data_IF_622410533829
#
_entry.id   IF_622410533829
#
_cell.length_a   1.000
_cell.length_b   1.000
_cell.length_c   1.000
_cell.angle_alpha   90.00
_cell.angle_beta   90.00
_cell.angle_gamma   90.00
#
_symmetry.space_group_name_H-M   'P 1'
#
loop_
_entity.id
_entity.type
_entity.pdbx_description
1 polymer ?
#
# COMPACT_ATOMS: atom_id res chain seq x y z
N UNK A 1 14.61 6.43 7.84
CA UNK A 1 14.55 5.20 8.80
C UNK A 1 13.01 4.45 8.17
N UNK A 2 13.27 3.19 8.27
CA UNK A 2 12.38 2.51 7.78
C UNK A 2 11.68 1.40 8.98
N UNK A 3 10.33 1.16 8.67
CA UNK A 3 9.97 0.02 9.42
C UNK A 3 9.35 -0.76 8.14
N UNK A 4 9.98 -1.91 8.72
CA UNK A 4 10.03 -3.12 8.05
C UNK A 4 9.44 -4.15 8.01
N UNK A 5 7.79 -4.69 7.54
CA UNK A 5 7.22 -5.93 7.83
C UNK A 5 8.10 -7.09 7.43
N UNK A 6 7.00 -8.02 7.04
CA UNK A 6 7.05 -9.68 6.40
C UNK A 6 7.69 -9.51 5.23
N UNK A 7 8.63 -10.06 4.59
CA UNK A 7 9.30 -10.06 3.64
C UNK A 7 9.71 -8.77 3.22
N UNK A 8 10.18 -7.94 4.13
CA UNK A 8 11.24 -6.89 3.89
C UNK A 8 10.36 -5.46 3.12
N UNK A 9 8.88 -5.58 3.18
CA UNK A 9 7.93 -4.50 2.65
C UNK A 9 7.88 -3.86 3.61
N UNK A 10 7.79 -2.42 3.02
CA UNK A 10 7.87 -0.98 3.98
C UNK A 10 6.52 -0.59 4.23
N UNK A 11 6.46 -0.74 5.41
CA UNK A 11 5.06 -0.18 6.49
C UNK A 11 4.92 1.56 6.20
N UNK A 12 5.77 1.83 6.94
CA UNK A 12 6.44 2.91 7.06
C UNK A 12 7.61 3.87 6.83
N UNK A 13 8.16 4.75 6.16
CA UNK A 13 9.49 5.23 6.37
C UNK A 13 9.59 7.12 7.07
N UNK A 14 10.50 7.38 7.41
CA UNK A 14 10.73 8.55 7.38
C UNK A 14 12.23 9.14 6.95
N UNK A 15 12.41 9.81 6.10
CA UNK A 15 14.04 10.30 5.52
C UNK A 15 14.09 11.82 5.92
N UNK A 16 14.95 12.24 6.79
CA UNK A 16 15.14 13.22 7.23
C UNK A 16 16.60 13.83 7.69
N UNK A 17 17.58 14.73 7.41
CA UNK A 17 18.54 15.36 7.77
C UNK A 17 18.83 14.96 9.51
N UNK A 18 20.18 14.66 9.82
CA UNK A 18 20.36 14.35 11.32
C UNK A 18 19.70 15.48 11.89
N UNK A 19 19.64 15.22 13.74
CA UNK A 19 19.08 16.60 14.20
C UNK A 19 17.68 16.89 13.22
N UNK A 20 16.87 15.89 12.82
CA UNK A 20 15.88 16.53 12.22
C UNK A 20 15.77 18.00 11.24
N UNK A 21 17.13 17.60 10.73
CA UNK A 21 17.20 18.78 9.97
C UNK A 21 18.13 19.98 10.87
N UNK A 22 18.73 20.01 11.97
CA UNK A 22 19.14 21.03 12.85
C UNK A 22 20.67 20.62 13.20
N UNK A 23 21.15 19.21 12.47
CA UNK A 23 22.58 19.02 13.09
C UNK A 23 22.98 18.53 11.54
N UNK A 24 23.84 19.84 11.00
CA UNK A 24 24.40 19.48 9.76
C UNK A 24 25.85 18.77 10.21
N UNK A 25 26.13 17.71 9.16
CA UNK A 25 27.03 16.57 9.10
C UNK A 25 28.80 16.63 9.17
N UNK A 26 28.23 18.18 8.35
CA UNK A 26 29.79 19.02 8.08
C UNK A 26 30.59 19.53 8.99
N UNK A 27 29.78 19.67 10.19
CA UNK A 27 29.89 20.48 11.64
C UNK A 27 30.28 19.02 13.09
N UNK A 28 30.24 18.01 12.13
CA UNK A 28 30.41 17.17 13.58
C UNK A 28 31.97 16.56 13.11
N UNK A 29 32.22 16.77 14.74
CA UNK A 29 33.90 16.29 14.15
C UNK A 29 33.96 14.48 15.15
N UNK A 30 34.75 13.58 14.49
CA UNK A 30 35.08 12.22 15.52
C UNK A 30 34.86 12.52 16.56
N UNK A 31 34.04 11.25 17.11
CA UNK A 31 33.64 11.44 18.38
C UNK A 31 32.52 11.81 18.54
N UNK A 32 31.97 12.46 18.24
CA UNK A 32 30.49 13.37 18.51
C UNK A 32 29.07 12.53 18.01
N UNK A 33 28.45 12.23 19.41
CA UNK A 33 27.12 11.46 19.51
C UNK A 33 25.87 12.54 19.80
N UNK A 34 25.05 12.55 18.88
CA UNK A 34 23.71 12.93 18.93
C UNK A 34 22.46 11.87 19.07
N UNK A 35 21.11 12.23 19.49
CA UNK A 35 20.04 11.26 19.56
C UNK A 35 19.32 11.91 18.81
N UNK A 36 18.35 10.85 18.19
CA UNK A 36 17.26 11.56 17.07
C UNK A 36 16.26 11.05 17.50
N UNK A 37 14.71 11.72 17.63
CA UNK A 37 13.46 11.18 17.77
C UNK A 37 12.61 11.21 16.16
N UNK A 38 12.11 10.02 16.13
CA UNK A 38 11.85 9.93 14.54
C UNK A 38 10.13 9.44 14.73
N UNK A 39 9.01 10.02 14.39
CA UNK A 39 7.71 9.67 14.46
C UNK A 39 7.66 8.82 13.27
N UNK A 40 7.17 7.38 13.13
CA UNK A 40 6.98 6.97 12.17
C UNK A 40 5.27 6.89 11.83
N UNK A 41 4.72 7.29 11.01
CA UNK A 41 3.24 7.09 11.18
C UNK A 41 3.08 5.66 10.26
N UNK A 42 2.26 4.87 10.72
CA UNK A 42 1.58 3.96 10.50
C UNK A 42 0.55 4.26 9.58
N UNK A 43 0.41 3.92 8.01
CA UNK A 43 -0.44 4.26 7.62
C UNK A 43 -1.85 3.56 7.67
N UNK A 44 -2.91 4.08 8.07
CA UNK A 44 -4.31 3.49 7.86
C UNK A 44 -3.83 2.25 7.16
N UNK A 45 -3.55 2.36 6.18
CA UNK A 45 -4.04 0.98 4.98
C UNK A 45 -2.67 -0.42 5.41
N UNK A 46 -1.41 -0.21 6.42
CA UNK A 46 -0.79 -1.03 7.21
C UNK A 46 -1.55 -2.14 7.02
N UNK A 47 -0.67 -3.46 6.13
CA UNK A 47 -1.35 -4.58 6.37
C UNK A 47 -0.81 -5.19 8.21
N UNK A 48 -1.96 -5.91 8.76
CA UNK A 48 -1.85 -6.42 9.95
C UNK A 48 -2.58 -7.70 10.21
N UNK A 49 -2.40 -8.23 11.11
CA UNK A 49 -0.94 -8.57 11.88
C UNK A 49 0.42 -8.36 11.56
N UNK A 50 1.12 -8.05 11.69
CA UNK A 50 2.71 -8.12 11.13
C UNK A 50 3.56 -7.88 12.39
N UNK A 51 4.83 -8.27 12.42
CA UNK A 51 5.86 -8.19 12.87
C UNK A 51 7.15 -7.15 12.66
N UNK A 52 7.20 -6.10 12.29
CA UNK A 52 7.93 -5.06 12.18
C UNK A 52 9.73 -5.00 12.75
N UNK A 53 10.42 -4.92 11.81
CA UNK A 53 11.94 -4.60 12.13
C UNK A 53 12.03 -2.84 11.77
N UNK A 54 13.03 -2.45 12.88
CA UNK A 54 13.32 -1.07 12.76
C UNK A 54 14.54 -1.17 11.79
N UNK A 55 14.99 -0.41 10.72
CA UNK A 55 15.73 -0.72 9.66
C UNK A 55 16.44 0.84 10.14
N UNK A 56 17.54 1.54 9.85
CA UNK A 56 18.35 3.00 10.10
C UNK A 56 19.93 2.37 9.07
N UNK A 57 19.56 3.75 7.93
CA UNK A 57 20.60 3.61 7.06
C UNK A 57 20.90 4.91 6.99
N UNK A 58 22.10 5.68 6.50
CA UNK A 58 22.56 7.11 6.07
C UNK A 58 23.04 7.10 4.45
N UNK A 59 22.13 8.26 4.08
CA UNK A 59 22.15 8.17 3.15
C UNK A 59 23.05 9.69 2.31
N UNK A 60 23.86 9.68 1.28
CA UNK A 60 23.86 11.45 0.81
C UNK A 60 22.77 11.49 0.07
N UNK A 61 22.24 12.89 0.18
CA UNK A 61 20.75 13.07 -0.29
C UNK A 61 20.51 13.21 -1.95
N UNK A 62 22.00 13.61 -2.02
CA UNK A 62 22.42 13.91 -3.64
C UNK A 62 22.82 13.73 -4.23
N UNK A 63 23.51 12.54 -4.19
CA UNK A 63 24.04 11.14 -5.00
C UNK A 63 23.21 10.07 -4.67
N UNK A 64 22.40 10.05 -3.70
CA UNK A 64 21.90 8.61 -2.94
C UNK A 64 22.80 7.27 -2.71
N UNK A 65 24.08 8.17 -2.37
CA UNK A 65 25.16 6.76 -2.13
C UNK A 65 25.09 6.20 -0.53
N UNK A 66 24.88 4.95 -0.36
CA UNK A 66 24.38 4.77 1.14
C UNK A 66 25.77 4.83 1.89
N UNK A 67 25.77 5.33 3.13
CA UNK A 67 27.03 5.18 4.07
C UNK A 67 26.88 3.44 4.71
N UNK A 68 28.58 2.91 4.57
CA UNK A 68 28.67 1.55 4.99
C UNK A 68 28.38 1.86 6.57
N UNK A 69 27.53 0.85 7.40
CA UNK A 69 27.55 0.63 8.73
C UNK A 69 28.84 -0.92 9.13
N UNK A 70 29.25 -0.28 10.23
CA UNK A 70 30.10 -1.56 10.63
C UNK A 70 29.98 -2.95 10.71
N UNK A 71 28.44 -2.71 11.17
CA UNK A 71 28.11 -4.59 11.27
C UNK A 71 27.68 -5.18 9.90
N UNK A 72 28.19 -4.51 8.61
CA UNK A 72 28.66 -5.59 7.43
C UNK A 72 27.48 -5.43 6.90
N UNK A 73 26.99 -4.02 6.30
CA UNK A 73 25.81 -3.63 5.44
C UNK A 73 26.09 -1.90 4.97
N UNK A 74 24.94 -1.29 4.62
CA UNK A 74 24.88 -0.14 4.44
C UNK A 74 23.55 0.43 5.81
N UNK A 75 23.27 -0.36 6.59
CA UNK A 75 22.17 -0.02 6.93
C UNK A 75 22.19 -1.05 8.63
N UNK A 76 21.78 -0.65 9.60
CA UNK A 76 21.81 -1.74 11.00
C UNK A 76 19.81 -1.68 11.62
N UNK A 77 19.80 -3.21 11.76
CA UNK A 77 18.62 -3.50 11.81
C UNK A 77 18.05 -3.83 13.35
N UNK A 78 17.29 -3.27 13.80
CA UNK A 78 17.50 -3.17 15.28
C UNK A 78 15.50 -3.38 16.06
N UNK A 79 15.51 -3.84 17.10
CA UNK A 79 14.38 -4.07 18.05
C UNK A 79 12.97 -4.58 16.92
N UNK A 80 12.19 -4.48 17.63
CA UNK A 80 10.89 -5.48 17.14
C UNK A 80 9.88 -4.71 17.39
N UNK A 81 8.70 -4.68 16.45
CA UNK A 81 7.34 -3.33 16.58
C UNK A 81 6.08 -4.50 16.06
N UNK A 82 5.00 -4.69 17.08
CA UNK A 82 3.95 -5.36 16.74
C UNK A 82 3.68 -4.21 16.11
N UNK A 83 2.53 -4.94 14.99
CA UNK A 83 1.71 -4.59 13.95
C UNK A 83 0.44 -4.83 14.25
N UNK A 84 -0.43 -4.22 15.25
CA UNK A 84 -1.56 -5.12 15.53
C UNK A 84 -2.26 -4.94 14.52
N UNK A 85 -3.07 -5.98 14.41
CA UNK A 85 -5.07 -5.70 13.39
C UNK A 85 -5.30 -4.53 14.20
N UNK A 86 -6.29 -4.04 13.30
CA UNK A 86 -7.31 -3.03 13.78
C UNK A 86 -8.38 -3.93 14.32
N UNK A 87 -9.21 -3.58 15.57
CA UNK A 87 -10.36 -4.38 15.93
C UNK A 87 -11.46 -3.89 14.40
N UNK A 88 -12.04 -4.44 14.53
CA UNK A 88 -13.23 -4.17 13.45
C UNK A 88 -13.45 -5.95 12.19
N UNK A 89 -15.14 -5.87 12.03
CA UNK A 89 -15.40 -7.06 11.31
C UNK A 89 -15.03 -7.24 10.43
N UNK A 90 -14.04 -6.65 9.68
CA UNK A 90 -13.55 -7.09 8.42
C UNK A 90 -11.84 -6.83 8.86
N UNK A 91 -11.50 -7.53 8.07
CA UNK A 91 -9.65 -7.93 7.58
C UNK A 91 -8.85 -6.27 7.08
N UNK A 92 -8.16 -6.06 8.01
CA UNK A 92 -7.34 -4.82 7.03
C UNK A 92 -7.81 -3.48 7.58
N UNK A 93 -9.25 -2.99 8.36
CA UNK A 93 -10.34 -2.29 8.39
C UNK A 93 -9.63 -1.11 7.97
N UNK A 94 -10.25 -0.28 6.82
CA UNK A 94 -9.91 1.11 6.50
C UNK A 94 -11.58 1.74 5.90
N UNK A 95 -10.98 3.26 5.63
CA UNK A 95 -12.15 3.72 5.34
C UNK A 95 -12.00 4.50 3.86
N UNK A 96 -11.96 4.46 2.96
CA UNK A 96 -12.00 4.84 1.69
C UNK A 96 -13.51 5.24 0.93
N UNK A 97 -13.46 6.49 0.56
CA UNK A 97 -15.02 6.60 -0.14
C UNK A 97 -14.60 6.75 -1.65
N UNK A 98 -14.94 5.85 -2.20
CA UNK A 98 -15.21 6.24 -3.84
C UNK A 98 -16.17 7.10 -4.52
N UNK A 99 -15.96 7.79 -4.83
CA UNK A 99 -17.37 9.12 -5.71
C UNK A 99 -18.39 9.39 -4.46
N UNK A 100 -17.98 9.26 -3.43
CA UNK A 100 -19.10 9.14 -2.27
C UNK A 100 -20.27 8.18 -2.19
N UNK A 101 -20.13 6.92 -3.05
CA UNK A 101 -21.20 6.10 -3.71
C UNK A 101 -21.05 4.74 -2.91
N UNK A 102 -19.88 4.23 -2.70
CA UNK A 102 -19.33 3.31 -2.53
C UNK A 102 -17.86 3.52 -1.06
N UNK A 103 -17.61 2.64 -0.20
CA UNK A 103 -16.66 2.80 0.44
C UNK A 103 -16.04 1.67 0.71
N UNK A 104 -14.61 1.53 0.55
CA UNK A 104 -13.37 0.49 0.87
C UNK A 104 -13.63 0.30 2.40
N UNK A 105 -14.10 -0.95 3.10
CA UNK A 105 -13.93 -1.22 4.68
C UNK A 105 -13.25 -1.45 4.93
N UNK A 106 -12.27 -2.75 4.17
CA UNK A 106 -11.39 -3.53 4.74
C UNK A 106 -10.94 -4.44 3.67
N UNK A 107 -9.82 -4.85 3.48
CA UNK A 107 -9.03 -5.41 2.78
C UNK A 107 -8.36 -7.01 3.15
N UNK A 108 -7.50 -8.48 2.58
CA UNK A 108 -7.05 -8.99 2.67
C UNK A 108 -6.98 -9.39 1.65
N UNK A 109 -5.35 -10.33 1.61
CA UNK A 109 -4.45 -11.34 0.56
C UNK A 109 -3.97 -12.55 1.05
N UNK A 110 -4.15 -13.28 0.21
CA UNK A 110 -3.79 -14.73 0.55
C UNK A 110 -2.15 -14.76 0.57
N UNK A 111 -1.32 -13.77 0.01
CA UNK A 111 0.07 -14.20 0.09
C UNK A 111 0.50 -12.70 -0.14
N UNK A 112 1.73 -11.88 0.55
CA UNK A 112 2.63 -10.95 0.19
C UNK A 112 3.61 -11.19 -0.32
N UNK A 113 3.94 -12.14 -0.52
CA UNK A 113 5.36 -12.58 -1.68
C UNK A 113 4.83 -13.86 -2.79
N UNK A 114 5.35 -13.57 -4.24
CA UNK A 114 4.99 -14.40 -4.79
C UNK A 114 5.72 -14.66 -5.70
N UNK A 115 5.84 -15.55 -6.71
CA UNK A 115 6.95 -15.67 -7.75
C UNK A 115 5.90 -15.32 -9.34
N UNK A 116 6.66 -15.19 -10.38
CA UNK A 116 5.92 -14.99 -11.30
C UNK A 116 5.20 -16.41 -12.01
N UNK A 117 4.02 -15.91 -12.40
CA UNK A 117 2.71 -16.78 -13.17
C UNK A 117 1.96 -17.60 -11.81
N UNK A 118 2.32 -17.21 -10.63
CA UNK A 118 1.78 -17.38 -9.09
C UNK A 118 0.56 -16.45 -8.85
N UNK A 119 -0.62 -16.45 -8.41
CA UNK A 119 -1.73 -15.78 -8.20
C UNK A 119 -1.79 -15.22 -6.88
N UNK A 120 -1.94 -14.21 -6.63
CA UNK A 120 -2.02 -13.49 -5.00
C UNK A 120 -4.35 -13.28 -5.37
N UNK A 121 -4.64 -13.92 -4.47
CA UNK A 121 -6.04 -13.75 -3.96
C UNK A 121 -6.26 -12.02 -3.32
N UNK A 122 -6.83 -11.57 -3.63
CA UNK A 122 -7.22 -10.32 -2.66
C UNK A 122 -8.28 -9.93 -2.40
N UNK A 123 -9.02 -9.69 -1.84
CA UNK A 123 -10.81 -9.56 -1.14
C UNK A 123 -10.65 -8.41 -0.45
N UNK A 124 -11.43 -7.68 -1.35
CA UNK A 124 -11.74 -6.30 -1.35
C UNK A 124 -13.51 -5.93 -0.52
N UNK A 125 -13.30 -5.70 0.73
CA UNK A 125 -14.69 -5.55 1.49
C UNK A 125 -15.08 -4.17 0.88
N UNK A 126 -16.14 -4.38 0.47
CA UNK A 126 -17.27 -3.35 0.32
C UNK A 126 -18.31 -2.84 0.94
N UNK A 127 -18.85 -1.53 1.15
CA UNK A 127 -20.27 -0.72 1.87
C UNK A 127 -20.63 -0.14 0.42
N UNK A 128 -21.97 -0.31 0.15
CA UNK A 128 -22.79 0.79 -0.62
C UNK A 128 -22.76 2.16 0.36
N UNK A 129 -22.52 3.35 -0.09
CA UNK A 129 -23.22 4.10 0.83
C UNK A 129 -24.43 5.10 0.36
N UNK A 130 -24.59 5.13 -0.66
CA UNK A 130 -25.84 5.28 -1.71
C UNK A 130 -26.22 4.34 -3.06
N UNK A 131 -27.64 4.73 -3.63
CA UNK A 131 -27.95 4.13 -4.45
C UNK A 131 -27.36 4.40 -5.53
N UNK A 132 -26.23 3.27 -6.52
CA UNK A 132 -25.81 3.54 -7.96
C UNK A 132 -26.82 3.08 -9.59
N UNK A 133 -26.41 3.99 -10.50
CA UNK A 133 -27.06 3.95 -11.71
C UNK A 133 -26.38 3.16 -12.58
N UNK A 134 -25.23 3.08 -12.30
CA UNK A 134 -24.31 2.10 -13.30
C UNK A 134 -23.33 1.41 -12.60
N UNK A 135 -23.27 0.50 -13.80
CA UNK A 135 -22.15 -0.55 -12.96
C UNK A 135 -20.81 0.19 -13.32
N UNK A 136 -19.83 -0.19 -12.47
CA UNK A 136 -18.42 0.62 -11.82
C UNK A 136 -17.98 -0.58 -12.33
N UNK A 137 -16.80 -0.48 -12.58
CA UNK A 137 -15.46 -1.51 -12.76
C UNK A 137 -14.66 -1.59 -11.64
N UNK A 138 -14.13 -2.30 -10.84
CA UNK A 138 -12.92 -1.90 -9.87
C UNK A 138 -12.00 -2.78 -10.49
N UNK A 139 -10.81 -1.67 -10.91
CA UNK A 139 -9.51 -2.09 -11.30
C UNK A 139 -8.37 -2.40 -10.09
N UNK A 140 -7.83 -3.67 -9.82
CA UNK A 140 -7.14 -4.08 -9.14
C UNK A 140 -5.25 -4.69 -9.77
N UNK A 141 -4.78 -3.87 -9.27
CA UNK A 141 -3.22 -3.67 -9.93
C UNK A 141 -2.20 -3.90 -9.01
N UNK A 142 -0.92 -4.81 -10.03
CA UNK A 142 0.01 -4.97 -8.89
C UNK A 142 1.25 -4.19 -9.66
N UNK A 143 1.51 -2.88 -9.13
CA UNK A 143 2.43 -1.90 -10.29
C UNK A 143 3.58 -1.57 -9.31
N UNK A 144 4.48 -1.46 -9.89
CA UNK A 144 6.07 -1.44 -9.03
C UNK A 144 6.67 -0.14 -9.60
N UNK A 145 7.99 -0.07 -9.91
CA UNK A 145 8.68 1.43 -10.16
C UNK A 145 8.23 1.43 -11.82
N UNK A 146 8.27 2.55 -12.04
CA UNK A 146 8.20 3.45 -13.47
C UNK A 146 6.55 2.76 -13.70
N UNK A 147 5.97 2.36 -12.98
CA UNK A 147 4.59 2.18 -13.77
C UNK A 147 4.32 0.92 -14.10
N UNK A 148 5.49 0.39 -13.95
CA UNK A 148 5.34 -0.97 -14.92
C UNK A 148 4.31 -2.30 -14.06
N UNK A 149 2.67 -2.90 -14.84
CA UNK A 149 2.10 -3.46 -13.79
C UNK A 149 2.85 -5.04 -14.11
N UNK A 150 2.76 -5.40 -13.08
CA UNK A 150 3.17 -7.32 -12.59
C UNK A 150 2.14 -8.08 -12.83
N UNK A 151 0.83 -7.42 -12.26
CA UNK A 151 -0.59 -8.30 -12.60
C UNK A 151 -1.53 -7.05 -12.34
N UNK A 152 -3.04 -6.74 -13.01
CA UNK A 152 -3.96 -6.68 -13.29
C UNK A 152 -5.56 -7.41 -13.86
N UNK A 153 -6.49 -7.30 -12.96
CA UNK A 153 -7.61 -8.06 -12.53
C UNK A 153 -8.92 -7.05 -12.85
N UNK A 154 -9.37 -6.00 -13.37
CA UNK A 154 -10.54 -5.28 -13.81
C UNK A 154 -11.82 -6.33 -14.43
N UNK A 155 -12.90 -5.59 -13.81
CA UNK A 155 -14.54 -6.03 -13.89
C UNK A 155 -14.93 -5.11 -12.90
N UNK A 156 -16.54 -5.93 -12.72
CA UNK A 156 -17.59 -5.74 -12.13
C UNK A 156 -17.11 -6.57 -10.99
N UNK A 157 -17.88 -6.47 -9.92
CA UNK A 157 -17.97 -6.87 -8.32
C UNK A 157 -18.05 -8.70 -8.56
N UNK A 158 -17.59 -9.25 -7.84
CA UNK A 158 -17.71 -10.35 -7.64
C UNK A 158 -18.41 -10.98 -9.39
N UNK A 159 -17.38 -11.09 -10.60
CA UNK A 159 -16.84 -11.25 -11.60
C UNK A 159 -18.21 -11.46 -12.17
N UNK A 160 -19.06 -9.59 -11.73
CA UNK A 160 -20.48 -9.45 -12.62
C UNK A 160 -21.48 -10.24 -12.01
N UNK A 161 -21.71 -10.74 -11.28
CA UNK A 161 -22.49 -11.49 -10.37
C UNK A 161 -23.45 -10.59 -9.28
N UNK A 162 -22.79 -9.48 -9.01
CA UNK A 162 -23.11 -8.34 -7.51
C UNK A 162 -22.98 -6.94 -8.68
N UNK A 163 -23.32 -6.66 -9.56
CA UNK A 163 -23.53 -4.97 -10.32
C UNK A 163 -23.82 -4.51 -8.88
N UNK A 164 -22.63 -2.83 -9.34
CA UNK A 164 -23.09 -1.76 -8.29
C UNK A 164 -24.34 -1.15 -8.18
N UNK A 165 -24.78 -1.29 -9.57
CA UNK A 165 -26.30 -0.39 -10.06
C UNK A 165 -27.55 -1.76 -8.71
N UNK A 166 -26.84 -2.42 -8.13
CA UNK A 166 -28.24 -3.52 -7.90
C UNK A 166 -27.56 -3.44 -6.63
N UNK A 167 -26.70 -2.42 -5.70
CA UNK A 167 -26.56 -1.98 -4.69
C UNK A 167 -27.43 -1.62 -3.64
N UNK A 168 -27.89 -1.59 -2.61
CA UNK A 168 -28.69 -1.54 -2.19
C UNK A 168 -28.13 -0.28 -0.98
N UNK A 169 -28.24 0.46 -0.51
CA UNK A 169 -27.61 1.50 0.78
C UNK A 169 -27.19 1.04 1.99
N UNK A 170 -25.75 0.47 2.39
CA UNK A 170 -25.55 0.16 3.34
C UNK A 170 -25.18 -1.20 3.31
N UNK A 171 -25.67 -2.13 2.10
CA UNK A 171 -25.30 -3.34 1.38
C UNK A 171 -23.63 -3.53 1.89
N UNK A 172 -23.11 -4.73 2.34
CA UNK A 172 -21.72 -5.17 2.26
C UNK A 172 -21.42 -6.08 1.48
N UNK A 173 -20.55 -6.15 0.47
CA UNK A 173 -19.77 -7.00 -0.46
C UNK A 173 -18.37 -7.66 0.22
N UNK A 174 -18.15 -8.63 -0.19
CA UNK A 174 -16.88 -9.45 -0.16
C UNK A 174 -16.32 -9.69 -1.97
N UNK A 175 -15.71 -8.63 -2.00
CA UNK A 175 -15.45 -8.63 -3.60
C UNK A 175 -13.78 -9.30 -3.90
N UNK A 176 -14.16 -10.73 -4.21
CA UNK A 176 -12.67 -11.34 -4.87
C UNK A 176 -12.15 -11.32 -6.06
N UNK A 177 -11.08 -10.92 -6.21
CA UNK A 177 -10.06 -10.47 -7.37
C UNK A 177 -8.73 -11.58 -7.55
N UNK A 178 -8.68 -11.93 -8.55
CA UNK A 178 -7.41 -13.11 -8.46
C UNK A 178 -6.43 -12.04 -9.53
N UNK A 179 -5.27 -12.22 -8.86
CA UNK A 179 -4.08 -11.63 -9.43
C UNK A 179 -3.04 -12.60 -10.05
N UNK A 180 -3.47 -12.78 -11.04
CA UNK A 180 -2.38 -13.87 -11.70
C UNK A 180 -0.86 -12.51 -12.01
N UNK A 181 -0.29 -13.20 -11.20
CA UNK A 181 1.39 -12.53 -11.59
C UNK A 181 1.62 -12.82 -13.10
N UNK A 182 2.26 -11.56 -14.13
CA UNK A 182 2.86 -12.01 -15.46
C UNK A 182 4.33 -12.97 -14.86
N UNK A 183 3.77 -13.96 -16.34
CA UNK A 183 5.61 -14.93 -16.28
C UNK A 183 6.94 -13.58 -16.50
N UNK A 184 6.80 -12.83 -17.33
CA UNK A 184 7.35 -12.06 -17.12
C UNK A 184 7.74 -10.94 -16.11
N UNK A 185 6.91 -10.85 -14.85
CA UNK A 185 7.18 -9.79 -14.10
C UNK A 185 8.30 -9.66 -13.34
N UNK A 186 8.97 -8.59 -13.56
CA UNK A 186 10.49 -8.51 -12.89
C UNK A 186 10.89 -9.26 -11.43
N UNK A 187 11.55 -9.12 -10.57
CA UNK A 187 11.21 -9.24 -9.13
C UNK A 187 11.57 -8.07 -8.60
N UNK A 188 10.73 -7.31 -7.52
CA UNK A 188 10.68 -6.37 -6.85
C UNK A 188 9.73 -6.20 -6.01
N UNK A 189 9.60 -4.96 -5.20
CA UNK A 189 8.18 -4.47 -4.91
C UNK A 189 6.84 -4.05 -5.39
N UNK A 190 6.02 -4.15 -5.53
CA UNK A 190 4.41 -3.81 -6.52
C UNK A 190 3.88 -3.70 -5.28
N UNK A 191 3.20 -2.29 -5.42
CA UNK A 191 1.95 -1.80 -4.60
C UNK A 191 0.89 -2.27 -5.50
N UNK A 192 0.19 -2.93 -4.18
CA UNK A 192 -1.30 -3.66 -4.66
C UNK A 192 -2.65 -1.63 -5.04
N UNK A 193 -2.59 -1.53 -6.23
CA UNK A 193 -3.62 -0.23 -6.15
C UNK A 193 -4.68 -0.82 -6.58
N UNK A 194 -5.70 -0.10 -6.16
CA UNK A 194 -7.07 -0.42 -6.45
C UNK A 194 -8.43 0.94 -6.92
N UNK A 195 -8.88 1.04 -8.05
CA UNK A 195 -9.14 1.98 -8.36
C UNK A 195 -10.62 1.51 -8.90
N UNK A 196 -11.66 2.81 -8.96
CA UNK A 196 -13.27 2.38 -9.35
C UNK A 196 -13.47 3.24 -10.71
N UNK A 197 -13.75 2.75 -11.79
CA UNK A 197 -14.40 3.61 -13.00
C UNK A 197 -15.87 3.53 -13.19
N UNK A 198 -16.11 4.22 -14.37
CA UNK A 198 -17.09 3.51 -15.44
C UNK A 198 -16.24 3.98 -16.49
N UNK A 199 -16.82 3.32 -18.00
CA UNK A 199 -16.76 3.98 -19.38
C UNK A 199 -17.82 4.24 -20.19
N UNK A 200 -17.08 5.37 -19.93
CA UNK A 200 -18.30 6.84 -20.62
C UNK A 200 -17.79 7.07 -21.96
N UNK A 201 -18.59 6.98 -22.98
CA UNK A 201 -18.01 7.52 -25.07
C UNK A 201 -16.76 6.69 -25.25
N UNK A 202 -16.31 5.59 -24.17
CA UNK A 202 -15.02 5.08 -24.72
C UNK A 202 -13.42 5.36 -23.98
N UNK A 203 -14.26 6.60 -23.13
CA UNK A 203 -12.86 7.08 -21.94
C UNK A 203 -13.24 6.75 -20.51
N UNK A 204 -11.93 6.30 -20.15
CA UNK A 204 -12.28 5.78 -18.46
C UNK A 204 -12.49 7.18 -17.67
N UNK A 205 -13.92 7.03 -16.97
CA UNK A 205 -14.06 8.25 -16.20
C UNK A 205 -13.38 7.63 -14.50
N UNK A 206 -12.94 7.84 -13.77
CA UNK A 206 -12.26 7.64 -12.23
C UNK A 206 -13.25 8.18 -11.34
N UNK A 207 -13.73 7.15 -10.65
CA UNK A 207 -14.52 7.94 -9.38
C UNK A 207 -13.34 8.30 -8.20
N UNK A 208 -13.55 9.80 -7.83
CA UNK A 208 -12.29 10.48 -6.82
C UNK A 208 -12.25 9.65 -5.75
N UNK A 209 -11.08 9.23 -5.26
CA UNK A 209 -10.62 8.60 -4.08
C UNK A 209 -11.11 9.63 -2.56
N UNK A 210 -11.35 9.95 -2.07
CA UNK A 210 -11.28 10.72 -0.82
C UNK A 210 -10.69 9.70 0.33
N UNK A 211 -9.76 9.81 0.88
CA UNK A 211 -9.02 8.99 2.24
C UNK A 211 -9.46 9.78 3.30
N UNK A 212 -9.58 8.81 4.48
CA UNK A 212 -9.91 9.38 5.80
C UNK A 212 -8.81 10.16 6.24
N UNK A 213 -9.12 11.53 6.23
CA UNK A 213 -8.03 12.63 6.26
C UNK A 213 -8.29 13.95 5.85
N UNK A 214 -9.02 13.64 4.77
CA UNK A 214 -9.59 15.01 3.97
C UNK A 214 -8.71 15.48 3.21
N UNK A 215 -7.64 15.30 2.71
CA UNK A 215 -6.25 15.49 1.54
C UNK A 215 -6.10 14.84 0.33
N UNK A 216 -6.37 15.89 -0.46
CA UNK A 216 -6.39 15.31 -1.64
C UNK A 216 -7.17 14.47 -2.55
N UNK A 217 -8.34 14.95 -3.64
CA UNK A 217 -8.32 13.89 -4.20
C UNK A 217 -7.54 13.10 -5.58
N UNK A 218 -7.31 11.86 -5.08
CA UNK A 218 -6.66 10.67 -6.23
C UNK A 218 -7.92 9.68 -6.87
N UNK A 219 -7.25 8.91 -8.50
CA UNK A 219 -7.96 8.38 -8.92
C UNK A 219 -8.20 6.71 -8.76
N UNK A 220 -7.27 6.49 -7.41
CA UNK A 220 -6.56 5.46 -6.71
C UNK A 220 -6.28 5.48 -5.37
N UNK A 221 -6.23 4.19 -4.56
CA UNK A 221 -5.80 4.37 -3.35
C UNK A 221 -4.84 2.90 -3.28
N UNK A 222 -3.42 3.28 -2.81
CA UNK A 222 -2.52 2.33 -2.63
C UNK A 222 -3.39 1.47 -0.90
N UNK A 223 -3.22 -0.17 -1.37
CA UNK A 223 -3.84 -0.52 0.07
C UNK A 223 -2.54 -1.32 0.56
N UNK A 224 -1.47 -1.31 0.21
CA UNK A 224 -0.01 -2.36 0.56
C UNK A 224 0.68 -3.01 -0.64
N UNK A 225 1.94 -3.32 0.22
CA UNK A 225 3.13 -3.68 -0.80
C UNK A 225 3.16 -5.38 -0.87
N UNK A 226 3.32 -5.90 -2.32
CA UNK A 226 3.54 -7.47 -2.23
C UNK A 226 5.26 -7.61 -2.86
N UNK A 227 5.97 -8.80 -2.50
CA UNK A 227 6.95 -8.81 -3.39
C UNK A 227 6.74 -9.93 -4.82
N UNK A 228 7.28 -9.57 -5.69
CA UNK A 228 7.97 -10.66 -6.77
C UNK A 228 9.18 -10.84 -6.61
N UNK A 229 9.00 -12.55 -6.00
CA UNK A 229 10.53 -12.94 -5.86
C UNK A 229 10.97 -13.46 -6.95
N UNK A 230 12.25 -13.55 -7.07
CA UNK A 230 13.36 -13.85 -8.04
C UNK A 230 12.80 -15.73 -9.00
#
# INVERSE_FOLDING_TARGET
MHLLGEHDLLIAQRDTFPGLGLLSTTWLEPGDAWADRYVLQVPATAYAPDVAQVEVGLYDAMSGARLSANTGGDNVRFGRVEVRARPGDVPNPISVHFGDRMALVGYDLSERAVQPGETITLTLHWRALRRMDVNYTVSAQLVGAGQRKAAQHDGWPLEGTAPTAAWEPGQAIADVRVLAVYPDAPPGVYDVRVAVYVLEEGEIVHLPVVPEGGQMLADHVVLTQVRVKP
#
